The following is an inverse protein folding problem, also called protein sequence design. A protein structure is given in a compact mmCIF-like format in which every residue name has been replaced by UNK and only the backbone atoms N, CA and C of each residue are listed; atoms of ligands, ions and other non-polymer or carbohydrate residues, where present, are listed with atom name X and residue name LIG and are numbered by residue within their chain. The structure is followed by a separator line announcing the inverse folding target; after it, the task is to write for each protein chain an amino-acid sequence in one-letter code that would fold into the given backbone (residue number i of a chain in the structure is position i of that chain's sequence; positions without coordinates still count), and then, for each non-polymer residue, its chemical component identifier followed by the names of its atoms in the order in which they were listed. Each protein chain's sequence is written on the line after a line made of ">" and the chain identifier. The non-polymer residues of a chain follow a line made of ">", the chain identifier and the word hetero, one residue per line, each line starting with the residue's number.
data_IF_115468949412
#
_entry.id   IF_115468949412
#
_cell.length_a   1.000
_cell.length_b   1.000
_cell.length_c   1.000
_cell.angle_alpha   90.00
_cell.angle_beta   90.00
_cell.angle_gamma   90.00
#
_symmetry.space_group_name_H-M   'P 1'
#
loop_
_entity.id
_entity.type
_entity.pdbx_description
1 polymer ?
#
# COMPACT_ATOMS: atom_id res chain seq x y z
N UNK A 1 0.11 16.52 -34.91
CA UNK A 1 1.26 15.73 -34.27
C UNK A 1 0.70 14.33 -33.57
N UNK A 2 -0.67 13.73 -33.35
CA UNK A 2 -1.26 12.88 -32.66
C UNK A 2 -2.65 11.90 -33.76
N UNK A 3 -2.40 12.77 -34.79
CA UNK A 3 -3.17 12.03 -36.08
C UNK A 3 -2.18 10.86 -36.77
N UNK A 4 -0.70 10.81 -36.62
CA UNK A 4 -0.35 9.95 -36.78
C UNK A 4 -0.15 8.76 -35.30
N UNK A 5 -0.07 8.94 -34.51
CA UNK A 5 -0.12 7.57 -33.42
C UNK A 5 -1.25 6.99 -34.04
N UNK A 6 -1.05 5.43 -34.23
CA UNK A 6 -2.22 4.91 -34.90
C UNK A 6 -2.03 3.22 -33.60
N UNK A 7 -0.96 2.69 -33.10
CA UNK A 7 -0.91 1.50 -32.47
C UNK A 7 -0.66 1.81 -31.21
N UNK A 8 -0.71 0.80 -30.16
CA UNK A 8 -0.91 0.75 -28.91
C UNK A 8 0.29 1.21 -28.52
N UNK A 9 1.64 0.67 -29.05
CA UNK A 9 3.18 1.04 -28.85
C UNK A 9 3.47 2.27 -28.93
N UNK A 10 2.78 3.16 -30.13
CA UNK A 10 2.82 4.46 -30.25
C UNK A 10 2.12 5.23 -29.32
N UNK A 11 1.23 4.92 -28.52
CA UNK A 11 0.30 5.49 -27.41
C UNK A 11 1.11 5.66 -26.02
N UNK A 12 1.59 4.15 -25.25
CA UNK A 12 2.56 3.98 -24.92
C UNK A 12 4.04 5.02 -24.57
N UNK A 13 4.53 5.05 -25.82
CA UNK A 13 5.77 5.89 -26.84
C UNK A 13 5.42 7.16 -26.28
N UNK A 14 4.23 7.69 -27.01
CA UNK A 14 4.12 8.85 -26.49
C UNK A 14 3.55 9.69 -25.14
N UNK A 15 2.97 8.62 -24.60
CA UNK A 15 2.82 8.66 -23.21
C UNK A 15 3.91 9.13 -22.29
N UNK A 16 4.81 8.49 -22.07
CA UNK A 16 5.77 8.50 -21.46
C UNK A 16 6.50 9.41 -22.20
N UNK A 17 6.79 10.21 -23.50
CA UNK A 17 7.58 11.16 -23.78
C UNK A 17 6.88 12.00 -23.06
N UNK A 18 5.86 12.53 -23.21
CA UNK A 18 4.84 13.10 -22.57
C UNK A 18 4.99 13.85 -21.00
N UNK A 19 4.77 12.64 -20.34
CA UNK A 19 5.61 12.12 -19.25
C UNK A 19 6.50 12.97 -18.38
N UNK A 20 7.83 12.46 -18.93
CA UNK A 20 8.86 12.70 -18.78
C UNK A 20 9.14 14.48 -19.59
N UNK A 21 8.71 15.16 -20.88
CA UNK A 21 8.54 16.26 -20.90
C UNK A 21 7.82 17.20 -19.76
N UNK A 22 6.61 16.69 -18.85
CA UNK A 22 6.32 17.67 -18.27
C UNK A 22 6.94 17.39 -16.76
N UNK A 23 7.91 16.52 -16.52
CA UNK A 23 8.83 16.71 -15.45
C UNK A 23 7.74 15.98 -14.41
N UNK A 24 7.16 14.86 -14.75
CA UNK A 24 6.19 14.09 -13.69
C UNK A 24 6.75 13.71 -12.52
N UNK A 25 6.31 13.28 -11.41
CA UNK A 25 7.09 12.70 -10.52
C UNK A 25 6.20 10.87 -10.80
N UNK A 26 6.76 9.92 -10.14
CA UNK A 26 6.66 8.60 -10.74
C UNK A 26 6.75 7.96 -9.31
N UNK A 27 6.62 6.72 -9.07
CA UNK A 27 6.46 6.11 -7.46
C UNK A 27 5.35 5.54 -6.85
N UNK A 28 4.23 6.02 -7.65
CA UNK A 28 2.89 6.13 -6.99
C UNK A 28 2.57 4.09 -7.02
N UNK A 29 2.83 3.66 -8.57
CA UNK A 29 3.01 2.59 -9.20
C UNK A 29 3.73 2.06 -9.83
N UNK A 30 4.64 2.78 -10.56
CA UNK A 30 5.53 3.08 -11.32
C UNK A 30 6.74 3.81 -11.04
N UNK A 31 7.68 2.95 -11.29
CA UNK A 31 9.16 4.01 -10.98
C UNK A 31 9.56 4.64 -12.15
N UNK A 32 9.16 4.51 -13.23
CA UNK A 32 9.60 5.12 -14.60
C UNK A 32 8.74 5.62 -15.63
N UNK A 33 8.55 6.37 -16.67
CA UNK A 33 7.51 6.74 -17.72
C UNK A 33 6.89 5.69 -18.44
N UNK A 34 7.69 4.88 -18.74
CA UNK A 34 6.93 3.81 -19.52
C UNK A 34 6.09 2.66 -19.19
N UNK A 35 6.75 2.32 -17.68
CA UNK A 35 5.71 1.59 -17.05
C UNK A 35 4.63 2.11 -16.94
N UNK A 36 4.79 3.64 -16.32
CA UNK A 36 3.19 4.11 -15.97
C UNK A 36 2.55 4.60 -17.21
N UNK A 37 2.64 4.60 -18.35
CA UNK A 37 2.54 5.34 -20.08
C UNK A 37 1.66 3.71 -20.43
N UNK A 38 2.80 2.42 -20.32
CA UNK A 38 1.77 1.07 -20.13
C UNK A 38 0.44 1.13 -19.95
N UNK A 39 1.20 1.34 -18.14
CA UNK A 39 -0.27 0.96 -17.33
C UNK A 39 -1.90 1.70 -18.13
N UNK A 40 -1.21 3.06 -17.99
CA UNK A 40 -2.80 4.00 -18.40
C UNK A 40 -2.98 3.77 -19.53
N UNK A 41 -2.50 3.56 -20.83
CA UNK A 41 -2.71 2.73 -22.20
C UNK A 41 -3.47 1.28 -22.21
N UNK A 42 -2.66 0.79 -21.51
CA UNK A 42 -3.31 -0.83 -21.41
C UNK A 42 -5.06 -0.97 -20.85
N UNK A 43 -4.93 -0.18 -19.26
CA UNK A 43 -6.17 0.01 -18.31
C UNK A 43 -7.40 0.92 -19.00
N UNK A 44 -7.06 1.60 -20.15
CA UNK A 44 -7.65 2.77 -21.15
C UNK A 44 -8.14 1.92 -21.78
N UNK A 45 -7.65 0.96 -22.50
CA UNK A 45 -8.07 -0.19 -23.55
C UNK A 45 -8.90 -1.63 -22.91
N UNK A 46 -8.66 -1.92 -21.53
CA UNK A 46 -9.06 -2.64 -20.96
C UNK A 46 -8.56 -4.12 -21.03
N UNK A 47 -6.90 -3.79 -21.29
CA UNK A 47 -6.29 -4.99 -22.08
C UNK A 47 -5.33 -5.64 -20.67
N UNK A 48 -5.22 -6.39 -20.43
CA UNK A 48 -4.21 -7.29 -19.19
C UNK A 48 -3.17 -6.52 -19.41
N UNK A 49 -2.53 -6.34 -18.43
CA UNK A 49 -0.93 -5.51 -18.13
C UNK A 49 0.08 -6.55 -18.45
N UNK A 50 -0.07 -8.25 -18.55
CA UNK A 50 0.83 -8.93 -19.37
C UNK A 50 0.72 -9.13 -20.67
N UNK A 51 0.31 -8.29 -21.55
CA UNK A 51 -0.09 -8.32 -22.70
C UNK A 51 1.06 -8.84 -23.77
N UNK A 52 1.02 -9.43 -24.67
CA UNK A 52 1.94 -10.10 -25.51
C UNK A 52 2.35 -9.33 -26.45
N UNK A 53 3.87 -8.99 -26.56
CA UNK A 53 4.49 -7.66 -27.35
C UNK A 53 3.92 -7.79 -28.89
N UNK A 54 3.66 -8.86 -29.54
CA UNK A 54 3.03 -9.07 -30.35
C UNK A 54 1.71 -8.13 -30.68
N UNK A 55 0.92 -8.07 -29.61
CA UNK A 55 -0.27 -7.38 -30.21
C UNK A 55 -0.19 -5.82 -29.57
N UNK A 56 1.23 -5.28 -29.69
CA UNK A 56 1.38 -3.65 -29.44
C UNK A 56 1.58 -2.82 -30.49
N UNK A 57 1.40 -3.77 -31.84
CA UNK A 57 1.51 -3.15 -32.86
C UNK A 57 -0.26 -3.01 -33.30
N UNK A 58 -1.15 -3.52 -32.17
CA UNK A 58 -2.32 -3.20 -32.70
C UNK A 58 -2.92 -1.47 -32.68
N UNK A 59 -4.04 -1.66 -33.71
CA UNK A 59 -4.23 -0.35 -33.77
C UNK A 59 -5.64 0.12 -32.86
N UNK A 60 -5.66 1.49 -32.49
CA UNK A 60 -6.83 1.69 -31.95
C UNK A 60 -7.89 2.29 -32.59
N UNK A 61 -9.00 1.68 -32.52
CA UNK A 61 -10.28 2.85 -32.98
C UNK A 61 -10.20 4.36 -32.80
N UNK A 62 -11.00 5.16 -33.42
CA UNK A 62 -11.06 6.56 -32.67
C UNK A 62 -11.49 6.92 -31.34
N UNK A 63 -12.29 6.07 -30.88
CA UNK A 63 -13.00 6.33 -29.78
C UNK A 63 -12.11 6.01 -28.52
N UNK A 64 -10.96 4.77 -28.64
CA UNK A 64 -9.76 4.54 -27.94
C UNK A 64 -8.67 5.49 -27.79
N UNK A 65 -8.71 6.20 -28.99
CA UNK A 65 -7.85 6.99 -29.37
C UNK A 65 -7.70 8.40 -28.71
N UNK A 66 -8.92 8.70 -28.52
CA UNK A 66 -9.72 9.79 -27.73
C UNK A 66 -9.62 9.61 -26.10
N UNK A 67 -10.19 8.38 -25.91
CA UNK A 67 -9.86 8.17 -24.41
C UNK A 67 -8.64 7.95 -24.17
N UNK A 68 -7.70 7.58 -24.85
CA UNK A 68 -6.15 7.71 -24.15
C UNK A 68 -5.64 8.73 -24.24
N UNK A 69 -5.98 9.47 -25.30
CA UNK A 69 -5.10 10.77 -25.22
C UNK A 69 -5.49 12.05 -24.04
N UNK A 70 -6.82 12.00 -23.91
CA UNK A 70 -7.41 12.55 -22.63
C UNK A 70 -7.25 12.22 -21.62
N UNK A 71 -6.77 11.06 -21.13
CA UNK A 71 -6.19 10.29 -19.98
C UNK A 71 -4.56 10.48 -20.10
N UNK A 72 -3.95 10.83 -20.76
CA UNK A 72 -2.65 11.24 -20.63
C UNK A 72 -2.57 13.05 -20.62
N UNK A 73 -2.97 13.50 -21.01
CA UNK A 73 -3.28 14.79 -20.98
C UNK A 73 -3.78 15.47 -19.95
N UNK A 74 -4.52 14.62 -18.66
CA UNK A 74 -5.07 14.62 -17.57
C UNK A 74 -4.00 14.40 -16.60
N UNK A 75 -3.49 13.40 -16.79
CA UNK A 75 -2.19 12.91 -16.23
C UNK A 75 -0.75 14.33 -16.21
N UNK A 76 -0.81 14.54 -16.86
CA UNK A 76 -0.26 16.03 -17.58
C UNK A 76 -0.33 16.80 -17.15
N UNK A 77 -1.26 17.48 -17.49
CA UNK A 77 -2.29 19.01 -16.56
C UNK A 77 -2.37 18.74 -15.42
N UNK A 78 -3.16 17.93 -14.91
CA UNK A 78 -3.61 17.75 -13.36
C UNK A 78 -2.77 17.20 -12.00
N UNK A 79 -1.64 16.50 -12.77
CA UNK A 79 -0.53 15.44 -12.37
C UNK A 79 -1.38 14.59 -11.44
N UNK A 80 -2.50 14.52 -11.53
CA UNK A 80 -3.15 12.84 -11.14
C UNK A 80 -3.00 11.56 -10.99
N UNK A 81 -2.36 10.73 -10.14
CA UNK A 81 -1.42 9.64 -9.97
C UNK A 81 -2.94 8.45 -11.18
N UNK A 82 -1.79 8.09 -12.14
CA UNK A 82 -2.51 7.02 -13.22
C UNK A 82 -3.54 6.14 -12.48
N UNK A 83 -3.07 5.64 -11.16
CA UNK A 83 -3.94 4.65 -10.76
C UNK A 83 -5.48 5.36 -10.12
N UNK A 84 -5.38 6.74 -10.08
CA UNK A 84 -6.81 7.22 -10.07
C UNK A 84 -7.44 7.81 -11.66
N UNK A 85 -6.65 7.86 -12.44
CA UNK A 85 -7.16 8.20 -13.83
C UNK A 85 -7.90 6.85 -14.38
N UNK A 86 -7.45 5.73 -14.08
CA UNK A 86 -7.80 4.73 -14.45
C UNK A 86 -8.88 4.05 -13.79
N UNK A 87 -8.75 3.95 -12.05
CA UNK A 87 -9.25 3.90 -11.34
C UNK A 87 -9.38 2.43 -10.64
N UNK A 88 -7.89 1.88 -11.15
CA UNK A 88 -7.47 0.25 -10.89
C UNK A 88 -5.81 0.69 -10.69
N UNK A 89 -5.10 -0.31 -9.16
CA UNK A 89 -3.95 -0.63 -8.89
C UNK A 89 -3.35 -1.56 -9.20
N UNK A 90 -2.08 -2.32 -9.00
CA UNK A 90 -1.96 -3.64 -8.70
C UNK A 90 -1.12 -3.72 -7.22
N UNK A 91 -1.47 -4.89 -6.97
CA UNK A 91 -0.64 -5.11 -5.63
C UNK A 91 -0.50 -6.47 -5.34
N UNK A 92 0.80 -7.31 -5.17
CA UNK A 92 1.03 -8.62 -4.82
C UNK A 92 0.27 -9.61 -6.03
N UNK A 93 0.10 -8.96 -7.53
CA UNK A 93 -0.09 -9.44 -8.49
C UNK A 93 -1.96 -9.41 -8.43
N UNK A 94 -2.31 -8.93 -7.81
CA UNK A 94 -3.78 -8.69 -7.39
C UNK A 94 -3.98 -7.17 -8.19
N UNK A 95 -5.52 -7.10 -8.87
CA UNK A 95 -6.00 -6.15 -9.06
C UNK A 95 -7.07 -5.41 -8.21
N UNK A 96 -6.88 -4.41 -7.93
CA UNK A 96 -7.69 -3.73 -6.69
C UNK A 96 -8.07 -2.55 -7.43
N UNK A 97 -9.46 -1.77 -7.28
CA UNK A 97 -10.36 -0.76 -7.40
C UNK A 97 -9.17 0.51 -6.31
N UNK A 98 -8.99 1.78 -6.75
CA UNK A 98 -7.87 3.14 -6.55
C UNK A 98 -8.70 4.40 -6.74
N UNK A 99 -8.63 4.98 -6.26
CA UNK A 99 -9.10 6.44 -5.95
C UNK A 99 -8.88 7.17 -4.70
N UNK A 100 -9.15 8.38 -4.60
CA UNK A 100 -8.98 9.20 -3.81
C UNK A 100 -9.35 9.20 -2.26
N UNK A 101 -9.75 8.22 -2.04
CA UNK A 101 -10.40 7.53 -0.89
C UNK A 101 -9.50 7.05 -0.16
N UNK A 102 -8.28 6.59 -0.58
CA UNK A 102 -6.71 5.82 0.06
C UNK A 102 -5.92 6.03 -0.74
N UNK A 103 -4.69 6.01 -0.60
CA UNK A 103 -3.46 5.64 -0.67
C UNK A 103 -3.86 4.49 -1.93
N UNK A 104 -2.67 5.10 -3.40
CA UNK A 104 -2.35 4.31 -4.17
C UNK A 104 -1.92 3.19 -3.80
N UNK A 105 -2.87 1.56 -3.75
CA UNK A 105 -1.08 0.23 -2.91
C UNK A 105 -0.43 0.55 -3.51
N UNK A 106 0.94 0.69 -2.74
CA UNK A 106 2.42 0.29 -2.89
C UNK A 106 2.96 0.06 -1.53
N UNK A 107 3.51 -1.02 -1.01
CA UNK A 107 4.27 -1.46 -0.24
C UNK A 107 5.40 -2.59 -0.26
N UNK A 108 6.91 -2.72 0.33
CA UNK A 108 7.30 -3.85 -0.05
C UNK A 108 6.59 -4.64 0.90
N UNK A 109 5.77 -4.83 1.44
CA UNK A 109 5.27 -5.89 2.85
C UNK A 109 4.26 -6.91 1.46
N UNK A 110 3.82 -6.55 -0.26
CA UNK A 110 3.95 -7.19 -0.95
C UNK A 110 4.55 -8.72 -1.45
N UNK A 111 5.66 -8.48 -1.19
CA UNK A 111 6.80 -9.46 -0.89
C UNK A 111 6.82 -10.86 -0.02
N UNK A 112 6.46 -10.11 1.10
CA UNK A 112 5.92 -11.05 2.43
C UNK A 112 4.86 -12.04 2.65
N UNK A 113 4.02 -10.85 1.16
CA UNK A 113 2.38 -12.24 1.36
C UNK A 113 2.78 -13.21 0.16
N UNK A 114 3.31 -12.71 -0.93
CA UNK A 114 4.31 -13.59 -1.94
C UNK A 114 4.86 -14.73 -1.25
N UNK A 115 5.84 -14.80 -0.42
CA UNK A 115 6.60 -15.48 -0.27
C UNK A 115 5.89 -16.40 1.27
N UNK A 116 4.25 -16.08 1.31
CA UNK A 116 4.02 -16.43 2.68
C UNK A 116 4.70 -16.39 4.31
N UNK A 117 5.51 -15.02 4.37
CA UNK A 117 6.14 -14.54 5.11
C UNK A 117 6.51 -15.46 5.90
N UNK A 118 7.84 -16.07 4.82
CA UNK A 118 9.41 -17.11 4.98
C UNK A 118 9.84 -15.65 5.64
N UNK A 119 10.81 -16.26 6.46
CA UNK A 119 10.89 -17.67 7.78
C UNK A 119 10.11 -17.58 8.82
N UNK A 120 9.40 -16.40 9.13
CA UNK A 120 8.92 -16.08 10.89
C UNK A 120 7.47 -17.46 10.56
N UNK A 121 6.60 -17.54 9.32
CA UNK A 121 5.69 -18.22 9.59
C UNK A 121 5.61 -19.87 8.60
N UNK A 122 6.98 -20.06 8.67
CA UNK A 122 6.70 -21.61 7.81
C UNK A 122 6.57 -22.97 8.54
N UNK A 123 6.64 -22.62 9.85
CA UNK A 123 5.99 -23.85 10.86
C UNK A 123 4.70 -22.85 11.76
N UNK A 124 4.39 -22.23 11.56
CA UNK A 124 3.23 -21.93 12.54
C UNK A 124 1.58 -22.00 11.87
N UNK A 125 0.75 -22.24 12.52
CA UNK A 125 -0.44 -22.15 12.15
C UNK A 125 -1.06 -20.53 12.72
N UNK A 126 -0.97 -20.11 11.35
CA UNK A 126 -2.15 -18.68 11.09
C UNK A 126 -3.66 -18.91 11.39
N UNK A 127 -4.61 -18.56 11.92
CA UNK A 127 -6.06 -18.99 11.80
C UNK A 127 -6.67 -17.63 11.54
N UNK A 128 -5.72 -16.63 12.59
CA UNK A 128 -6.36 -15.21 12.12
C UNK A 128 -5.02 -14.15 12.22
N UNK A 129 -5.47 -13.07 10.41
CA UNK A 129 -4.74 -11.91 10.22
C UNK A 129 -5.33 -10.57 10.64
N UNK A 130 -4.84 -9.64 10.97
CA UNK A 130 -4.76 -8.07 10.92
C UNK A 130 -4.25 -7.31 9.95
N UNK A 131 -4.75 -6.17 9.32
CA UNK A 131 -4.34 -5.60 8.42
C UNK A 131 -4.52 -4.19 9.44
N UNK A 132 -3.65 -3.53 10.45
CA UNK A 132 -3.84 -2.01 10.49
C UNK A 132 -3.68 -0.78 9.65
N UNK A 133 -4.83 0.40 9.57
CA UNK A 133 -4.40 1.40 8.69
C UNK A 133 -4.56 0.84 7.08
N UNK A 134 -5.27 0.13 6.81
CA UNK A 134 -5.62 -1.20 6.01
C UNK A 134 -5.48 -0.29 4.45
N UNK A 135 -6.09 0.85 4.55
CA UNK A 135 -6.18 2.10 3.45
C UNK A 135 -7.29 1.35 2.11
N UNK A 136 -6.89 0.99 1.06
CA UNK A 136 -7.76 0.31 0.24
C UNK A 136 -8.07 -1.21 0.58
N UNK A 137 -7.21 -1.49 1.61
CA UNK A 137 -7.78 -2.85 1.94
C UNK A 137 -6.84 -3.64 1.61
N UNK A 138 -5.80 -3.36 0.85
CA UNK A 138 -4.79 -3.87 -0.36
C UNK A 138 -3.96 -5.67 0.17
N UNK A 139 -3.37 -4.75 1.66
CA UNK A 139 -2.70 -5.69 1.89
C UNK A 139 -3.94 -6.96 2.58
N UNK A 140 -4.39 -6.41 3.60
CA UNK A 140 -5.26 -7.26 3.74
C UNK A 140 -5.89 -8.63 3.47
N UNK A 141 -6.41 -7.81 2.16
CA UNK A 141 -7.15 -8.62 0.97
C UNK A 141 -6.33 -9.96 0.19
N UNK A 142 -4.99 -9.16 0.16
CA UNK A 142 -3.78 -9.87 -0.30
C UNK A 142 -3.51 -11.16 0.33
N UNK A 143 -3.33 -10.64 1.53
CA UNK A 143 -2.97 -11.94 2.59
C UNK A 143 -3.93 -12.55 2.47
N UNK A 144 -5.57 -12.41 2.67
CA UNK A 144 -6.66 -13.65 2.49
C UNK A 144 -6.79 -14.60 0.79
N UNK A 145 -6.15 -13.71 -0.19
CA UNK A 145 -6.19 -14.33 -1.60
C UNK A 145 -4.81 -15.33 -1.65
N UNK A 146 -3.86 -15.08 -0.33
CA UNK A 146 -2.65 -15.95 -0.94
C UNK A 146 -2.90 -16.91 0.16
N UNK A 147 -3.64 -16.77 1.41
CA UNK A 147 -3.92 -18.02 2.49
C UNK A 147 -5.15 -18.20 2.26
N UNK A 148 -6.14 -18.68 1.90
CA UNK A 148 -7.59 -19.76 1.82
C UNK A 148 -7.95 -19.88 2.81
N UNK A 149 -7.15 -20.32 3.81
CA UNK A 149 -7.41 -20.82 5.35
C UNK A 149 -7.61 -19.52 6.22
N UNK A 150 -6.80 -18.11 6.14
CA UNK A 150 -6.84 -17.13 6.93
C UNK A 150 -8.11 -16.47 7.14
N UNK A 151 -8.51 -15.88 8.24
CA UNK A 151 -9.42 -15.02 8.60
C UNK A 151 -8.69 -13.54 8.59
N UNK A 152 -9.18 -12.58 7.95
CA UNK A 152 -8.23 -11.57 7.60
C UNK A 152 -9.38 -10.49 8.69
N UNK A 153 -8.97 -9.75 9.45
CA UNK A 153 -9.71 -8.39 9.59
C UNK A 153 -8.66 -7.22 9.58
N UNK A 154 -9.47 -6.34 8.41
CA UNK A 154 -8.77 -5.17 7.65
C UNK A 154 -9.18 -3.72 8.32
N UNK A 155 -8.61 -2.81 8.91
CA UNK A 155 -9.35 -1.62 9.78
C UNK A 155 -8.29 -0.28 9.16
N UNK A 156 -9.15 0.32 9.32
CA UNK A 156 -8.74 1.93 8.97
C UNK A 156 -9.74 2.34 10.17
N UNK A 157 -9.23 4.46 10.15
CA UNK A 157 -10.43 4.92 10.45
C UNK A 157 -11.06 5.98 10.06
N UNK A 158 -10.34 6.07 8.54
CA UNK A 158 -11.29 6.91 7.51
C UNK A 158 -12.70 5.91 6.90
N UNK A 159 -13.78 6.06 7.16
CA UNK A 159 -14.59 5.51 6.80
C UNK A 159 -15.06 5.33 5.22
N UNK A 160 -14.15 6.52 4.73
CA UNK A 160 -13.72 6.77 2.79
C UNK A 160 -12.92 5.96 2.80
N UNK A 161 -11.68 5.07 3.04
CA UNK A 161 -11.04 4.47 3.34
C UNK A 161 -11.75 2.70 3.19
N UNK A 162 -12.45 2.61 4.06
CA UNK A 162 -13.47 1.00 4.48
C UNK A 162 -14.68 1.28 3.18
N UNK A 163 -14.78 2.34 2.87
CA UNK A 163 -15.64 2.50 1.56
C UNK A 163 -15.11 1.61 0.60
N UNK A 164 -14.20 2.29 -0.04
CA UNK A 164 -13.41 1.40 -1.17
C UNK A 164 -12.76 -0.24 -0.24
N UNK A 165 -12.05 -0.01 0.46
CA UNK A 165 -11.83 -1.65 0.87
C UNK A 165 -13.09 -2.34 1.21
N UNK A 166 -14.22 -2.09 1.16
CA UNK A 166 -15.27 -2.84 0.91
C UNK A 166 -15.83 -3.16 -0.19
N UNK A 167 -15.02 -2.34 -1.27
CA UNK A 167 -15.53 -2.57 -2.48
C UNK A 167 -14.62 -3.57 -3.22
N UNK A 168 -13.77 -3.45 -2.60
CA UNK A 168 -12.17 -4.17 -3.34
C UNK A 168 -12.31 -5.82 -2.27
N UNK A 169 -13.00 -6.07 -1.42
CA UNK A 169 -13.21 -7.20 -1.02
C UNK A 169 -14.40 -8.16 -1.62
N UNK A 170 -15.25 -7.31 -2.46
CA UNK A 170 -16.29 -7.91 -3.57
C UNK A 170 -16.27 -7.81 -4.30
N UNK A 171 -14.65 -6.87 -4.78
CA UNK A 171 -14.22 -7.41 -6.34
C UNK A 171 -13.23 -8.63 -6.37
N UNK A 172 -12.61 -8.93 -5.25
CA UNK A 172 -11.63 -10.14 -4.93
C UNK A 172 -12.22 -11.77 -4.39
N UNK A 173 -13.60 -11.22 -4.78
CA UNK A 173 -14.59 -12.36 -3.80
C UNK A 173 -14.21 -12.96 -2.86
N UNK A 174 -13.84 -12.13 -1.75
CA UNK A 174 -13.11 -12.36 -0.46
C UNK A 174 -14.00 -12.18 0.76
N UNK A 175 -15.46 -11.62 0.47
CA UNK A 175 -16.83 -11.28 1.70
C UNK A 175 -16.76 -12.62 2.79
N UNK A 176 -16.14 -13.58 2.38
CA UNK A 176 -16.43 -15.00 3.35
C UNK A 176 -15.17 -15.18 4.43
N UNK A 177 -14.68 -14.29 4.23
CA UNK A 177 -12.99 -14.38 4.97
C UNK A 177 -12.17 -13.18 5.44
N UNK A 178 -12.80 -11.85 4.91
CA UNK A 178 -12.27 -10.28 5.33
C UNK A 178 -12.95 -9.71 5.67
N UNK A 179 -12.95 -9.04 7.29
CA UNK A 179 -13.92 -8.37 7.55
C UNK A 179 -12.92 -7.01 7.63
N UNK A 180 -14.16 -5.77 7.10
CA UNK A 180 -13.78 -4.53 7.67
C UNK A 180 -14.29 -3.68 8.65
N UNK A 181 -13.43 -3.29 9.64
CA UNK A 181 -13.90 -2.69 10.59
C UNK A 181 -13.30 -1.39 10.86
N UNK A 182 -14.14 -0.34 11.17
CA UNK A 182 -13.73 1.10 11.49
C UNK A 182 -13.24 1.12 12.83
N UNK A 183 -12.46 2.08 12.99
CA UNK A 183 -11.40 1.84 14.43
C UNK A 183 -10.00 2.33 14.26
N UNK A 184 -9.81 3.40 15.12
CA UNK A 184 -8.71 3.87 15.76
C UNK A 184 -7.48 2.97 16.30
N UNK A 185 -7.01 2.39 15.55
CA UNK A 185 -5.86 1.03 15.56
C UNK A 185 -7.09 -0.40 16.35
N UNK A 186 -6.66 -0.30 17.35
CA UNK A 186 -7.27 -1.70 18.21
C UNK A 186 -8.70 -1.35 18.66
N UNK A 187 -8.61 0.37 18.98
CA UNK A 187 -10.26 0.64 20.23
C UNK A 187 -11.36 -0.20 19.29
N UNK A 188 -11.84 -0.85 18.53
CA UNK A 188 -12.72 -1.57 17.82
C UNK A 188 -12.16 -2.75 18.12
N UNK A 189 -11.57 -3.63 18.66
CA UNK A 189 -11.16 -5.12 18.74
C UNK A 189 -11.22 -6.01 19.78
N UNK A 190 -11.92 -5.18 20.87
CA UNK A 190 -12.04 -5.36 22.12
C UNK A 190 -11.83 -7.87 22.28
N UNK A 191 -11.77 -8.27 22.88
CA UNK A 191 -11.40 -9.56 22.73
C UNK A 191 -10.83 -10.27 21.52
N UNK A 192 -10.55 -9.75 20.48
CA UNK A 192 -9.99 -10.09 19.34
C UNK A 192 -9.05 -10.71 19.40
N UNK A 193 -7.91 -11.78 18.97
CA UNK A 193 -6.49 -12.08 19.01
C UNK A 193 -6.10 -12.22 17.70
N UNK A 194 -4.60 -12.46 17.31
CA UNK A 194 -3.76 -12.44 16.00
C UNK A 194 -3.17 -12.62 15.85
N UNK A 195 -2.89 -14.19 15.05
CA UNK A 195 -1.34 -14.43 15.01
C UNK A 195 -0.66 -13.82 14.10
N UNK A 196 -0.94 -12.92 13.42
CA UNK A 196 -0.40 -11.82 12.39
C UNK A 196 -0.97 -10.74 12.29
N UNK A 197 -0.07 -9.48 12.88
CA UNK A 197 -0.14 -8.44 12.65
C UNK A 197 0.46 -7.36 11.34
N UNK A 198 -0.34 -7.05 10.74
CA UNK A 198 0.59 -6.55 9.74
C UNK A 198 0.11 -4.86 9.50
N UNK A 199 0.91 -4.12 9.32
CA UNK A 199 0.77 -2.82 8.76
C UNK A 199 1.45 -1.73 7.97
N UNK A 200 1.13 -1.04 7.29
CA UNK A 200 1.71 -0.01 6.36
C UNK A 200 0.89 1.46 6.55
N UNK A 201 1.49 2.39 8.44
CA UNK A 201 0.79 3.43 9.04
C UNK A 201 1.41 4.46 8.31
N UNK A 202 0.42 5.34 8.39
CA UNK A 202 1.24 6.82 7.94
C UNK A 202 2.67 6.97 8.84
N UNK A 203 3.54 7.20 8.09
CA UNK A 203 4.55 7.66 8.57
C UNK A 203 5.89 8.90 8.44
N UNK A 204 4.63 9.49 6.99
CA UNK A 204 5.77 10.54 6.87
C UNK A 204 5.34 12.05 7.77
N UNK A 205 6.96 12.76 7.92
CA UNK A 205 6.52 13.70 8.69
C UNK A 205 5.64 15.04 7.93
N UNK A 206 5.21 15.84 8.79
CA UNK A 206 5.22 17.12 8.11
C UNK A 206 5.45 18.39 7.32
N UNK A 207 6.92 17.99 7.75
CA UNK A 207 8.22 18.48 6.91
C UNK A 207 8.05 18.20 5.30
N UNK A 208 8.53 17.12 5.43
CA UNK A 208 8.58 15.96 4.30
C UNK A 208 7.46 15.83 3.21
N UNK A 209 6.34 16.17 4.19
CA UNK A 209 4.59 15.88 3.02
C UNK A 209 4.55 17.46 2.77
N UNK A 210 5.08 18.95 3.42
CA UNK A 210 5.15 20.14 2.62
C UNK A 210 6.37 20.27 1.35
N UNK A 211 6.99 19.35 1.22
CA UNK A 211 8.13 18.76 0.46
C UNK A 211 7.85 17.94 -0.73
N UNK A 212 7.08 17.16 -0.85
CA UNK A 212 6.42 16.31 -1.75
C UNK A 212 5.69 16.93 -2.64
N UNK A 213 5.47 16.00 -4.28
CA UNK A 213 5.77 16.34 -5.36
C UNK A 213 4.05 16.50 -5.37
N UNK A 214 3.51 17.49 -6.48
CA UNK A 214 2.33 18.21 -6.09
C UNK A 214 1.34 16.65 -7.12
N UNK A 215 2.09 15.23 -7.63
CA UNK A 215 1.70 14.36 -7.35
C UNK A 215 0.72 14.18 -6.26
N UNK A 216 1.69 14.02 -5.05
CA UNK A 216 0.98 13.48 -3.50
C UNK A 216 -0.43 14.13 -2.94
N UNK A 217 -0.42 15.73 -3.83
CA UNK A 217 -1.84 16.08 -2.92
C UNK A 217 -2.71 15.67 -3.49
N UNK A 218 -2.72 14.52 -4.43
CA UNK A 218 -4.20 13.39 -4.73
C UNK A 218 -4.15 12.66 -3.69
N UNK A 219 -3.14 11.94 -3.04
CA UNK A 219 -3.63 11.08 -1.19
C UNK A 219 -4.31 11.92 -0.85
N UNK A 220 -4.84 11.38 -0.15
CA UNK A 220 -5.85 11.85 1.36
C UNK A 220 -4.71 11.82 2.24
N UNK A 221 -4.12 13.43 2.89
CA UNK A 221 -2.84 13.50 3.63
C UNK A 221 -3.22 13.07 4.95
N UNK A 222 -4.34 12.23 5.26
CA UNK A 222 -4.70 11.28 6.83
C UNK A 222 -3.69 9.86 6.49
N UNK A 223 -3.41 9.51 5.36
CA UNK A 223 -2.80 8.25 5.12
C UNK A 223 -1.57 8.27 4.78
N UNK A 224 -0.74 9.71 4.76
CA UNK A 224 0.31 9.93 4.77
C UNK A 224 1.40 10.47 5.95
N UNK A 225 0.41 11.42 6.88
CA UNK A 225 1.64 11.91 7.62
C UNK A 225 1.13 11.21 8.90
N UNK A 226 2.55 11.05 9.96
CA UNK A 226 2.10 10.69 11.37
C UNK A 226 3.29 11.68 12.00
N UNK A 227 2.86 12.83 12.97
CA UNK A 227 3.28 13.96 13.74
C UNK A 227 4.88 14.20 13.43
N UNK A 228 5.51 14.68 13.92
CA UNK A 228 6.52 15.59 13.54
C UNK A 228 7.90 14.77 13.15
N UNK A 229 8.11 13.69 13.36
CA UNK A 229 9.39 12.28 13.13
C UNK A 229 8.54 10.91 12.74
N UNK A 230 6.66 11.27 11.92
CA UNK A 230 6.74 9.76 11.63
C UNK A 230 6.19 8.73 12.31
N UNK A 231 6.27 8.69 13.80
CA UNK A 231 6.32 7.65 14.42
C UNK A 231 5.02 7.46 15.57
N UNK A 232 4.02 8.54 15.56
CA UNK A 232 3.60 8.39 16.48
C UNK A 232 2.65 7.26 16.04
N UNK A 233 1.67 7.16 15.22
CA UNK A 233 1.07 5.91 15.02
C UNK A 233 1.93 4.62 15.30
N UNK A 234 3.24 4.53 14.46
CA UNK A 234 4.01 2.99 15.15
C UNK A 234 4.37 3.05 16.78
N UNK A 235 4.03 4.15 17.38
CA UNK A 235 4.40 3.74 19.14
C UNK A 235 3.49 3.71 19.43
N UNK A 236 2.17 3.63 19.32
CA UNK A 236 0.89 3.64 20.08
C UNK A 236 0.60 2.41 19.44
N UNK A 237 0.97 1.21 18.32
CA UNK A 237 0.47 0.49 17.63
C UNK A 237 1.39 -0.49 18.22
N UNK A 238 3.13 -0.15 18.98
CA UNK A 238 4.38 -0.91 19.88
C UNK A 238 3.08 -1.32 20.94
N UNK A 239 2.83 -0.03 21.68
CA UNK A 239 2.05 -0.12 23.08
C UNK A 239 0.69 -1.03 23.40
N UNK A 240 0.45 -1.11 22.33
CA UNK A 240 -1.17 -1.86 22.54
C UNK A 240 -1.44 -3.21 21.43
N UNK A 241 0.14 -3.52 20.90
CA UNK A 241 0.21 -5.05 19.71
C UNK A 241 -0.12 -6.22 20.85
N UNK A 242 0.70 -6.58 21.73
CA UNK A 242 1.14 -6.86 23.06
C UNK A 242 -0.22 -7.51 23.41
N UNK A 243 -1.43 -6.78 23.49
CA UNK A 243 -2.62 -7.31 24.03
C UNK A 243 -3.40 -7.95 23.33
N UNK A 244 -3.18 -7.65 21.63
CA UNK A 244 -4.07 -8.19 20.04
C UNK A 244 -3.08 -9.52 19.75
N UNK A 245 -2.12 -9.40 20.35
CA UNK A 245 -1.20 -11.06 19.05
C UNK A 245 -1.59 -12.24 20.38
N UNK A 246 -1.34 -13.16 19.58
CA UNK A 246 -1.62 -14.69 20.29
C UNK A 246 0.11 -14.97 21.15
N UNK A 247 -0.12 -15.87 21.71
CA UNK A 247 1.02 -15.78 22.66
C UNK A 247 2.49 -15.75 21.35
N UNK A 248 2.46 -16.63 20.73
CA UNK A 248 3.26 -16.75 19.22
C UNK A 248 3.09 -16.07 17.97
N UNK A 249 2.10 -15.03 18.51
CA UNK A 249 2.21 -13.81 17.24
C UNK A 249 2.77 -12.86 17.15
N UNK A 250 3.02 -12.32 15.79
CA UNK A 250 3.86 -11.64 14.82
C UNK A 250 3.19 -10.58 14.59
N UNK A 251 3.88 -9.42 14.85
CA UNK A 251 3.56 -8.00 14.39
C UNK A 251 4.94 -7.74 13.14
N UNK A 252 4.29 -7.00 12.20
CA UNK A 252 5.00 -6.43 10.96
C UNK A 252 4.48 -5.20 10.50
N UNK A 253 5.67 -4.49 10.32
CA UNK A 253 4.87 -3.20 10.41
C UNK A 253 6.35 -2.02 9.45
N UNK A 254 6.00 -1.46 8.91
CA UNK A 254 6.16 -0.05 7.83
C UNK A 254 6.18 1.12 8.15
N UNK A 255 7.60 1.67 8.32
CA UNK A 255 8.00 3.12 8.73
C UNK A 255 8.87 3.69 7.64
N UNK A 256 9.06 2.95 6.70
CA UNK A 256 9.59 3.95 5.67
C UNK A 256 11.09 4.44 6.14
N UNK A 257 11.28 5.25 6.33
CA UNK A 257 12.56 6.22 6.24
C UNK A 257 12.44 6.75 7.54
N UNK A 258 11.40 6.54 8.28
CA UNK A 258 11.74 6.66 9.67
C UNK A 258 12.09 5.57 10.93
N UNK A 259 12.76 4.35 9.83
CA UNK A 259 13.78 3.38 10.73
C UNK A 259 14.68 3.82 11.99
N UNK A 260 15.39 4.48 11.20
CA UNK A 260 16.70 5.34 11.83
C UNK A 260 16.16 6.14 13.28
N UNK A 261 15.11 6.78 13.00
CA UNK A 261 14.49 7.22 14.00
C UNK A 261 14.48 6.33 15.01
N UNK A 262 13.15 5.44 14.63
CA UNK A 262 12.93 4.18 15.51
C UNK A 262 13.84 3.56 16.42
N UNK A 263 15.24 3.11 15.34
CA UNK A 263 15.84 2.09 15.98
C UNK A 263 16.72 3.12 17.04
N UNK A 264 17.17 4.27 17.02
CA UNK A 264 17.36 5.23 18.04
C UNK A 264 16.64 5.55 18.90
N UNK A 265 15.31 5.74 18.98
CA UNK A 265 14.36 5.78 20.26
C UNK A 265 14.18 4.75 21.01
N UNK A 266 14.12 3.57 20.62
CA UNK A 266 14.29 2.19 21.08
C UNK A 266 15.45 1.18 20.88
N UNK A 267 16.18 1.63 21.31
CA UNK A 267 17.68 0.91 20.96
C UNK A 267 18.00 -0.53 21.51
N UNK A 268 17.07 -0.59 22.44
CA UNK A 268 17.11 -1.47 23.16
C UNK A 268 15.85 -2.80 22.75
N UNK A 269 15.35 -2.07 21.71
CA UNK A 269 13.73 -3.19 21.19
C UNK A 269 14.93 -4.03 19.84
N UNK A 270 14.41 -5.40 19.74
CA UNK A 270 15.23 -6.05 18.74
C UNK A 270 14.55 -6.40 17.52
N UNK A 271 14.51 -4.90 17.30
CA UNK A 271 13.57 -4.88 15.71
C UNK A 271 14.65 -6.08 14.30
N UNK A 272 13.84 -6.95 13.85
CA UNK A 272 14.41 -7.53 12.89
C UNK A 272 14.12 -6.87 11.54
N UNK A 273 15.13 -5.68 11.65
CA UNK A 273 14.66 -4.96 9.62
C UNK A 273 14.86 -6.04 8.57
N UNK A 274 13.46 -5.73 7.57
CA UNK A 274 13.52 -6.97 6.92
C UNK A 274 13.94 -6.15 5.43
N UNK A 275 14.83 -7.28 4.81
CA UNK A 275 15.41 -6.99 3.61
C UNK A 275 14.99 -7.40 2.36
N UNK A 276 14.35 -6.60 1.40
CA UNK A 276 13.68 -6.80 0.12
C UNK A 276 14.51 -6.92 -0.90
N UNK A 277 14.00 -7.56 -2.01
CA UNK A 277 15.45 -7.99 -3.23
C UNK A 277 14.50 -6.13 -4.34
N UNK A 278 13.25 -5.77 -3.67
CA UNK A 278 13.32 -4.31 -4.99
C UNK A 278 14.24 -3.38 -3.85
N UNK A 279 14.95 -3.38 -2.80
CA UNK A 279 16.03 -2.79 -1.78
C UNK A 279 14.65 -1.57 -1.52
N UNK A 280 13.57 -1.82 -1.25
CA UNK A 280 13.07 -1.48 0.19
C UNK A 280 13.30 -1.96 1.38
N UNK A 281 13.01 -0.48 2.19
CA UNK A 281 13.90 -0.50 3.79
C UNK A 281 12.62 0.37 4.19
N UNK A 282 12.39 -0.15 5.74
CA UNK A 282 12.10 0.62 6.94
C UNK A 282 10.78 -0.46 7.03
N UNK A 283 11.25 -1.76 7.05
CA UNK A 283 9.62 -2.93 7.66
C UNK A 283 10.87 -3.65 8.76
N UNK A 284 10.06 -4.06 9.36
CA UNK A 284 10.26 -4.67 11.00
C UNK A 284 9.07 -6.00 10.90
N UNK A 285 9.57 -6.68 11.64
CA UNK A 285 9.09 -7.91 12.67
C UNK A 285 9.24 -7.72 14.04
N UNK A 286 8.74 -8.26 14.85
CA UNK A 286 8.64 -8.26 16.38
C UNK A 286 7.70 -9.21 16.43
N UNK A 287 8.08 -10.06 17.26
CA UNK A 287 7.20 -11.67 17.99
C UNK A 287 6.57 -10.59 19.34
N UNK A 288 5.43 -11.17 19.87
CA UNK A 288 4.52 -10.89 21.05
C UNK A 288 5.40 -10.15 21.99
N UNK A 289 6.46 -11.75 22.20
CA UNK A 289 7.56 -11.68 23.65
C UNK A 289 8.61 -10.67 23.57
N UNK A 290 9.40 -9.99 22.27
CA UNK A 290 9.58 -8.49 22.72
C UNK A 290 8.70 -7.78 22.61
N UNK A 291 7.44 -7.24 22.48
CA UNK A 291 6.87 -6.23 23.06
C UNK A 291 6.63 -6.72 24.33
N UNK A 292 6.51 -7.65 25.07
CA UNK A 292 5.95 -7.42 25.96
C UNK A 292 7.37 -7.33 27.04
N UNK A 293 8.28 -8.24 26.82
CA UNK A 293 10.01 -7.41 27.08
C UNK A 293 10.46 -6.46 27.50
N UNK A 294 10.02 -5.37 26.34
CA UNK A 294 10.23 -4.26 25.85
C UNK A 294 9.57 -2.98 26.61
N UNK A 295 7.89 -3.87 26.84
CA UNK A 295 6.75 -3.09 26.95
C UNK A 295 7.07 -1.41 27.91
N UNK A 296 7.98 -1.35 28.89
CA UNK A 296 8.07 -0.22 29.77
C UNK A 296 8.61 0.69 28.68
N UNK A 297 9.94 0.24 28.14
CA UNK A 297 10.68 1.55 26.92
C UNK A 297 9.75 2.04 25.95
N UNK A 298 8.93 1.02 25.43
CA UNK A 298 7.79 1.33 23.95
C UNK A 298 6.61 1.94 25.17
N UNK A 299 6.20 2.08 26.02
CA UNK A 299 5.06 2.65 26.82
C UNK A 299 5.42 4.49 26.68
N UNK A 300 6.57 4.15 27.54
CA UNK A 300 7.62 6.07 27.82
C UNK A 300 7.71 6.58 26.35
N UNK A 301 8.10 6.18 25.29
CA UNK A 301 8.24 6.66 24.38
C UNK A 301 7.12 6.97 23.48
N UNK A 302 5.47 5.96 23.67
CA UNK A 302 4.24 6.53 23.56
C UNK A 302 3.57 7.34 24.08
N UNK A 303 3.70 7.57 25.57
CA UNK A 303 3.25 8.67 26.18
C UNK A 303 3.77 10.08 26.21
N UNK A 304 5.18 10.14 25.92
CA UNK A 304 6.01 11.23 25.62
C UNK A 304 5.28 11.72 24.16
N UNK A 305 4.49 11.35 23.73
CA UNK A 305 4.08 11.78 22.04
C UNK A 305 2.52 12.39 21.93
N UNK A 306 1.72 12.02 23.51
CA UNK A 306 0.25 12.38 24.00
C UNK A 306 0.61 13.38 24.41
#
# INVERSE_FOLDING_TARGET
>A
VTAELSSIIDFIRYGASRFSAAGLTFGHSHDNPIDEATHLVLAALHLPPDLPPAYGAGKLVAEERERVLGLIERRVSERVPVAYLVGEAWFAGLKFKSDRRALVPRSPIAELIESGFAPWLDHRHVERALDLCTGSGCIGIAMAEYNPDWQVDIVDISPEALSLARENIVFQHVEDRVEAIQSDLFAGLAGRRYDLIVSNPPYVTEDEYAALPGEYSHEPKLGLTSGEDGLDLCLRMLDEAADYLTDDGLLIVEVGESERALAKLLPEVPFVWIEFKVGAMGVFALERRDLIEHAKAIRAAAQARR
#
